data_IF_331580873026
#
_entry.id   IF_331580873026
#
_cell.length_a   1.000
_cell.length_b   1.000
_cell.length_c   1.000
_cell.angle_alpha   90.00
_cell.angle_beta   90.00
_cell.angle_gamma   90.00
#
_symmetry.space_group_name_H-M   'P 1'
#
loop_
_entity.id
_entity.type
_entity.pdbx_description
1 polymer ?
#
# COMPACT_ATOMS: atom_id res chain seq x y z
N UNK A 1 -2.55 -12.69 20.50
CA UNK A 1 -1.33 -13.51 21.01
C UNK A 1 -0.30 -13.19 21.67
N UNK A 2 0.35 -12.41 21.17
CA UNK A 2 1.56 -11.95 21.45
C UNK A 2 1.47 -11.21 23.17
N UNK A 3 0.51 -10.40 22.91
CA UNK A 3 0.53 -9.47 23.95
C UNK A 3 0.29 -10.59 25.42
N UNK A 4 -0.85 -11.46 25.18
CA UNK A 4 -1.52 -11.81 25.90
C UNK A 4 0.04 -13.12 26.51
N UNK A 5 0.55 -13.84 25.52
CA UNK A 5 2.26 -14.67 26.20
C UNK A 5 2.62 -13.89 26.65
N UNK A 6 2.91 -12.19 26.79
CA UNK A 6 3.98 -11.36 27.54
C UNK A 6 3.48 -11.16 28.85
N UNK A 7 2.09 -10.92 29.02
CA UNK A 7 1.33 -11.14 30.11
C UNK A 7 0.63 -11.92 30.93
N UNK A 8 1.05 -13.34 30.45
CA UNK A 8 1.62 -14.73 30.90
C UNK A 8 2.95 -15.24 31.71
N UNK A 9 3.58 -14.17 30.80
CA UNK A 9 5.31 -14.54 31.53
C UNK A 9 5.75 -15.26 30.82
N UNK A 10 5.08 -15.98 29.99
CA UNK A 10 6.11 -17.05 29.11
C UNK A 10 7.33 -16.88 28.26
N UNK A 11 8.73 -17.20 28.76
CA UNK A 11 9.44 -16.48 28.17
C UNK A 11 9.36 -17.48 26.65
N UNK A 12 9.98 -16.30 25.81
CA UNK A 12 9.88 -16.71 24.35
C UNK A 12 11.56 -16.25 24.14
N UNK A 13 12.45 -17.53 23.60
CA UNK A 13 13.76 -16.99 23.85
C UNK A 13 14.16 -16.78 22.36
N UNK A 14 12.89 -17.29 20.95
CA UNK A 14 12.94 -16.78 19.74
C UNK A 14 11.58 -16.56 19.22
N UNK A 15 11.92 -15.38 18.17
CA UNK A 15 11.31 -15.08 17.58
C UNK A 15 10.68 -14.57 15.90
N UNK A 16 9.76 -15.31 15.16
CA UNK A 16 10.37 -15.57 14.06
C UNK A 16 8.89 -14.39 13.35
N UNK A 17 9.23 -13.77 11.94
CA UNK A 17 8.52 -13.22 11.08
C UNK A 17 8.35 -13.16 10.08
N UNK A 18 7.22 -13.47 9.57
CA UNK A 18 6.75 -13.25 7.61
C UNK A 18 5.80 -12.56 7.39
N UNK A 19 6.51 -11.64 6.20
CA UNK A 19 5.68 -10.36 6.01
C UNK A 19 5.19 -9.20 6.77
N UNK A 20 3.99 -8.97 7.01
CA UNK A 20 3.87 -8.04 8.22
C UNK A 20 3.80 -8.48 9.75
N UNK A 21 4.08 -9.77 9.54
CA UNK A 21 4.45 -10.00 11.38
C UNK A 21 5.98 -10.29 11.28
N UNK A 22 6.98 -9.25 10.62
CA UNK A 22 8.07 -9.15 10.68
C UNK A 22 8.32 -8.15 11.20
N UNK A 23 7.49 -7.07 11.36
CA UNK A 23 6.96 -5.77 12.10
C UNK A 23 6.72 -6.25 13.67
N UNK A 24 5.87 -7.21 13.83
CA UNK A 24 6.01 -7.71 15.72
C UNK A 24 7.06 -8.31 15.60
N UNK A 25 7.84 -9.20 15.06
CA UNK A 25 9.15 -10.01 15.26
C UNK A 25 10.22 -8.88 15.64
N UNK A 26 10.11 -7.88 15.27
CA UNK A 26 11.52 -7.03 15.42
C UNK A 26 10.97 -6.37 16.81
N UNK A 27 10.30 -5.96 16.85
CA UNK A 27 10.03 -5.09 17.83
C UNK A 27 10.06 -5.82 19.19
N UNK A 28 9.42 -7.20 18.76
CA UNK A 28 9.53 -8.27 19.71
C UNK A 28 10.64 -8.58 20.53
N UNK A 29 12.04 -8.66 19.37
CA UNK A 29 13.49 -9.28 19.86
C UNK A 29 13.76 -8.06 20.36
N UNK A 30 13.20 -6.20 20.50
CA UNK A 30 14.31 -5.68 21.78
C UNK A 30 13.49 -4.59 22.36
N UNK A 31 12.60 -6.06 23.40
CA UNK A 31 11.76 -5.70 24.05
C UNK A 31 10.27 -4.70 24.07
N UNK A 32 10.21 -4.42 22.53
CA UNK A 32 9.75 -3.14 22.10
C UNK A 32 8.06 -3.72 21.86
N UNK A 33 7.94 -4.88 22.23
CA UNK A 33 6.63 -5.48 22.57
C UNK A 33 5.45 -4.14 22.45
N UNK A 34 5.15 -3.81 23.75
CA UNK A 34 4.29 -3.33 24.79
C UNK A 34 4.03 -2.04 23.15
N UNK A 35 4.80 -1.60 22.39
CA UNK A 35 4.48 -0.17 21.85
C UNK A 35 3.54 -0.95 20.69
N UNK A 36 3.34 -2.01 20.41
CA UNK A 36 2.35 -2.69 19.67
C UNK A 36 1.46 -2.90 19.95
N UNK A 37 0.59 -2.93 20.92
CA UNK A 37 -0.19 -2.79 21.07
C UNK A 37 -1.18 -1.34 22.00
N UNK A 38 -0.19 -0.46 22.15
CA UNK A 38 -0.39 0.78 22.41
C UNK A 38 -1.51 1.98 21.63
N UNK A 39 -2.58 2.64 21.85
CA UNK A 39 -3.98 2.80 21.66
C UNK A 39 -3.11 4.17 20.55
N UNK A 40 -2.35 4.85 20.97
CA UNK A 40 -1.72 6.13 20.07
C UNK A 40 -0.51 5.40 18.73
N UNK A 41 -0.19 4.49 19.36
CA UNK A 41 1.50 3.89 18.45
C UNK A 41 1.11 2.48 17.88
N UNK A 42 0.51 2.09 18.01
CA UNK A 42 0.63 0.34 17.88
C UNK A 42 -0.65 0.18 16.93
N UNK A 43 -0.93 -1.08 16.64
CA UNK A 43 -1.87 -1.70 15.53
C UNK A 43 -3.14 -1.47 15.99
N UNK A 44 -3.18 -1.04 17.15
CA UNK A 44 -4.42 -0.02 17.49
C UNK A 44 -4.88 1.44 17.17
N UNK A 45 -3.97 1.97 16.56
CA UNK A 45 -3.60 3.50 16.32
C UNK A 45 -4.63 3.76 14.98
N UNK A 46 -4.93 4.77 14.55
CA UNK A 46 -5.69 5.40 13.97
C UNK A 46 -5.61 5.09 12.73
N UNK A 47 -4.22 5.03 12.16
CA UNK A 47 -3.57 5.51 10.84
C UNK A 47 -3.34 3.85 10.30
N UNK A 48 -3.21 3.00 10.56
CA UNK A 48 -3.45 1.70 10.85
C UNK A 48 -4.94 1.12 9.93
N UNK A 49 -5.43 1.61 9.63
CA UNK A 49 -6.73 1.69 8.44
C UNK A 49 -6.26 2.16 7.28
N UNK A 50 -5.32 3.03 7.08
CA UNK A 50 -4.85 3.84 6.25
C UNK A 50 -3.19 3.43 5.21
N UNK A 51 -3.01 1.68 5.80
CA UNK A 51 -1.74 1.17 6.15
C UNK A 51 -1.79 0.80 4.54
N UNK A 52 -3.19 0.54 3.94
CA UNK A 52 -2.67 -0.27 2.13
C UNK A 52 -3.79 0.52 1.72
N UNK A 53 -3.70 1.69 0.91
CA UNK A 53 -3.84 2.65 0.58
C UNK A 53 -3.46 2.05 -1.04
N UNK A 54 -4.28 2.15 -2.34
CA UNK A 54 -4.16 2.42 -3.62
C UNK A 54 -3.43 3.52 -4.06
N UNK A 55 -2.04 2.82 -4.79
CA UNK A 55 -1.19 3.95 -5.32
C UNK A 55 -2.34 5.00 -5.98
N UNK A 56 -1.30 6.33 -5.55
CA UNK A 56 -1.89 7.42 -6.33
C UNK A 56 -2.30 7.51 -7.69
N UNK A 57 -1.36 6.83 -8.50
CA UNK A 57 -1.82 6.53 -9.86
C UNK A 57 -2.85 5.67 -10.49
N UNK A 58 -2.83 4.54 -9.41
CA UNK A 58 -4.62 3.53 -9.57
C UNK A 58 -5.51 4.63 -8.92
N UNK A 59 -5.71 5.38 -8.14
CA UNK A 59 -6.82 6.39 -7.66
C UNK A 59 -7.03 7.78 -8.81
N UNK A 60 -5.91 8.46 -9.90
CA UNK A 60 -5.78 8.92 -10.55
C UNK A 60 -6.29 8.61 -11.83
N UNK A 61 -6.05 6.96 -12.22
CA UNK A 61 -6.58 6.62 -13.34
C UNK A 61 -8.08 6.04 -12.95
N UNK A 62 -8.45 5.99 -12.01
CA UNK A 62 -9.85 5.16 -11.31
C UNK A 62 -10.46 6.65 -11.72
N UNK A 63 -10.34 7.38 -11.08
CA UNK A 63 -11.34 9.10 -10.63
C UNK A 63 -11.48 9.66 -12.25
N UNK A 64 -9.72 9.60 -13.19
CA UNK A 64 -10.13 10.00 -14.63
C UNK A 64 -10.82 9.29 -15.79
N UNK A 65 -10.83 7.83 -15.45
CA UNK A 65 -11.57 6.70 -16.04
C UNK A 65 -13.15 6.66 -15.67
N UNK A 66 -13.48 7.36 -14.46
CA UNK A 66 -14.72 7.19 -13.76
C UNK A 66 -15.20 8.90 -14.33
N UNK A 67 -15.11 9.68 -14.19
CA UNK A 67 -15.07 10.99 -15.14
C UNK A 67 -15.41 11.26 -16.72
N UNK A 68 -14.58 10.40 -17.35
CA UNK A 68 -14.86 10.16 -18.67
C UNK A 68 -16.09 9.08 -18.69
N UNK A 69 -16.33 8.44 -18.46
CA UNK A 69 -17.47 7.52 -18.62
C UNK A 69 -18.77 8.27 -18.00
N UNK A 70 -18.94 8.58 -16.75
CA UNK A 70 -19.78 9.41 -16.07
C UNK A 70 -20.22 10.74 -17.73
N UNK A 71 -18.97 11.70 -17.75
CA UNK A 71 -19.49 11.95 -18.78
C UNK A 71 -20.18 11.74 -20.14
N UNK A 72 -19.50 10.12 -20.69
CA UNK A 72 -20.31 9.60 -21.69
C UNK A 72 -21.88 8.76 -21.41
N UNK A 73 -22.07 8.96 -20.14
CA UNK A 73 -23.61 8.31 -19.12
C UNK A 73 -23.97 9.85 -19.47
N UNK A 74 -23.86 11.19 -19.56
CA UNK A 74 -25.00 12.37 -19.58
C UNK A 74 -25.91 12.52 -20.09
N UNK A 75 -25.74 12.37 -21.96
CA UNK A 75 -26.59 12.24 -22.83
C UNK A 75 -27.37 11.30 -22.32
N UNK A 76 -27.19 10.07 -22.13
CA UNK A 76 -28.38 8.63 -21.57
C UNK A 76 -28.81 9.41 -20.96
N UNK A 77 -28.57 9.67 -19.62
CA UNK A 77 -29.17 9.92 -18.18
C UNK A 77 -29.96 11.02 -18.52
N UNK A 78 -29.89 11.81 -19.09
CA UNK A 78 -30.83 13.16 -19.94
C UNK A 78 -31.76 12.03 -20.50
N UNK A 79 -31.56 11.27 -21.66
CA UNK A 79 -32.50 10.73 -22.44
C UNK A 79 -33.47 9.75 -21.51
N UNK A 80 -33.02 9.27 -20.52
CA UNK A 80 -33.76 8.32 -20.02
C UNK A 80 -34.71 8.98 -18.63
N UNK A 81 -34.11 10.57 -18.44
CA UNK A 81 -34.56 11.48 -17.15
C UNK A 81 -36.41 11.61 -18.18
N UNK A 82 -35.95 11.58 -19.52
CA UNK A 82 -37.66 11.93 -20.36
C UNK A 82 -38.95 10.98 -19.85
N UNK A 83 -38.64 9.91 -19.63
CA UNK A 83 -39.61 9.05 -19.04
C UNK A 83 -39.79 9.09 -17.72
N UNK A 84 -39.35 9.82 -16.85
CA UNK A 84 -39.90 10.00 -15.60
C UNK A 84 -40.30 11.28 -15.94
N UNK A 85 -39.72 12.80 -16.34
CA UNK A 85 -40.27 13.82 -16.74
C UNK A 85 -41.23 14.35 -16.99
N UNK A 86 -41.74 13.85 -18.17
CA UNK A 86 -42.73 13.45 -19.20
C UNK A 86 -44.33 12.90 -18.53
N UNK A 87 -44.37 11.78 -17.55
CA UNK A 87 -45.45 11.55 -16.92
C UNK A 87 -45.77 12.63 -15.56
N UNK A 88 -44.86 12.91 -14.87
CA UNK A 88 -44.75 13.86 -13.88
C UNK A 88 -45.27 14.89 -14.23
N UNK A 89 -44.86 16.01 -15.12
CA UNK A 89 -45.43 17.26 -16.07
C UNK A 89 -46.42 17.02 -16.33
N UNK A 90 -47.38 15.26 -16.89
CA UNK A 90 -48.24 15.60 -17.28
C UNK A 90 -49.65 15.29 -16.13
N UNK A 91 -49.11 14.79 -15.25
CA UNK A 91 -49.90 14.39 -13.68
C UNK A 91 -50.19 15.71 -13.17
N UNK A 92 -48.92 16.86 -13.34
CA UNK A 92 -49.12 17.61 -12.29
C UNK A 92 -50.23 18.84 -13.09
N UNK A 93 -50.25 18.87 -14.42
CA UNK A 93 -50.74 19.73 -15.11
C UNK A 93 -52.60 19.01 -14.96
N UNK A 94 -52.55 17.60 -15.24
CA UNK A 94 -54.20 17.28 -14.88
C UNK A 94 -54.84 17.82 -13.66
N UNK A 95 -53.94 17.98 -12.48
CA UNK A 95 -54.59 18.36 -11.17
C UNK A 95 -53.87 19.92 -11.47
N UNK A 96 -53.95 20.99 -11.99
CA UNK A 96 -54.15 22.29 -12.55
C UNK A 96 -52.74 23.39 -12.13
N UNK A 97 -51.94 22.50 -11.99
CA UNK A 97 -50.75 22.97 -11.83
C UNK A 97 -49.88 23.55 -12.51
N UNK A 98 -49.40 24.66 -12.38
CA UNK A 98 -48.35 25.32 -13.24
C UNK A 98 -47.27 24.86 -13.50
N UNK A 99 -46.67 23.83 -12.49
CA UNK A 99 -45.59 23.50 -12.38
C UNK A 99 -45.45 22.65 -13.25
N UNK A 100 -46.22 22.02 -13.94
CA UNK A 100 -46.63 20.56 -15.03
C UNK A 100 -45.77 21.68 -16.17
N UNK A 101 -45.97 22.73 -16.80
CA UNK A 101 -45.24 23.25 -17.87
C UNK A 101 -44.21 23.80 -17.77
N UNK A 102 -44.07 24.35 -16.42
CA UNK A 102 -42.86 24.83 -16.07
C UNK A 102 -41.82 23.55 -16.19
N UNK A 103 -42.01 22.76 -15.89
CA UNK A 103 -41.02 21.24 -15.81
C UNK A 103 -40.79 20.70 -17.05
N UNK A 104 -41.62 20.34 -17.81
CA UNK A 104 -41.49 20.37 -18.92
C UNK A 104 -40.61 20.92 -20.10
N UNK A 105 -40.99 22.12 -20.03
CA UNK A 105 -40.38 23.76 -20.74
C UNK A 105 -38.58 23.87 -20.12
N UNK A 106 -38.51 23.37 -19.16
CA UNK A 106 -37.50 23.60 -18.31
C UNK A 106 -36.25 22.64 -18.92
N UNK A 107 -37.00 21.23 -18.58
CA UNK A 107 -36.38 20.25 -19.33
C UNK A 107 -36.37 19.90 -20.42
N UNK A 108 -36.98 20.59 -21.20
CA UNK A 108 -37.32 20.43 -23.03
C UNK A 108 -35.65 21.51 -23.00
N UNK A 109 -35.45 22.86 -22.16
CA UNK A 109 -34.43 23.69 -22.81
C UNK A 109 -33.07 23.12 -22.53
N UNK A 110 -33.11 22.17 -21.30
CA UNK A 110 -31.75 21.32 -20.78
C UNK A 110 -31.51 20.28 -22.05
N UNK A 111 -32.53 19.59 -22.36
CA UNK A 111 -32.24 18.59 -23.52
C UNK A 111 -31.57 19.44 -24.84
N UNK A 112 -32.19 20.32 -25.55
CA UNK A 112 -31.73 21.48 -26.62
C UNK A 112 -30.25 21.27 -26.17
N UNK A 113 -29.87 22.07 -25.00
CA UNK A 113 -28.59 22.78 -24.30
C UNK A 113 -27.55 21.87 -24.91
N UNK A 114 -27.96 20.51 -24.45
CA UNK A 114 -27.09 19.22 -24.13
C UNK A 114 -27.18 18.16 -25.83
N UNK A 115 -28.07 18.69 -26.49
CA UNK A 115 -28.30 17.93 -27.72
C UNK A 115 -27.88 18.95 -28.89
N UNK A 116 -27.20 20.63 -28.84
CA UNK A 116 -27.19 21.21 -29.65
C UNK A 116 -26.49 20.81 -31.25
N UNK A 117 -26.88 20.54 -31.71
CA UNK A 117 -26.42 20.20 -33.48
C UNK A 117 -24.78 20.24 -32.80
N UNK A 118 -24.16 21.66 -32.88
CA UNK A 118 -22.52 21.60 -32.95
C UNK A 118 -21.61 21.18 -31.41
N UNK A 119 -22.27 21.04 -30.52
CA UNK A 119 -22.08 20.81 -29.12
C UNK A 119 -21.48 19.50 -28.74
N UNK A 120 -22.32 18.50 -29.03
CA UNK A 120 -21.92 16.74 -28.66
C UNK A 120 -20.82 16.44 -29.61
N UNK A 121 -20.73 16.84 -30.91
CA UNK A 121 -20.04 15.99 -31.74
C UNK A 121 -18.68 17.28 -31.60
N UNK A 122 -18.55 18.64 -30.57
CA UNK A 122 -17.23 18.40 -30.98
C UNK A 122 -16.66 18.77 -29.36
N UNK A 123 -17.63 18.73 -28.19
CA UNK A 123 -17.15 18.38 -26.83
C UNK A 123 -16.81 17.18 -26.71
N UNK A 124 -17.61 16.42 -27.18
CA UNK A 124 -17.41 14.63 -26.16
C UNK A 124 -16.22 14.36 -26.94
N UNK A 125 -15.82 14.75 -28.23
CA UNK A 125 -14.56 14.17 -28.71
C UNK A 125 -13.46 14.78 -27.90
N UNK A 126 -13.37 16.19 -27.46
CA UNK A 126 -12.34 16.82 -26.85
C UNK A 126 -12.08 16.53 -25.39
N UNK A 127 -13.32 16.20 -24.54
CA UNK A 127 -13.26 15.51 -23.25
C UNK A 127 -12.84 14.43 -23.67
N UNK A 128 -13.09 13.48 -24.32
CA UNK A 128 -12.37 12.29 -24.13
C UNK A 128 -10.94 12.39 -24.31
N UNK A 129 -10.33 13.35 -25.19
CA UNK A 129 -9.18 13.40 -26.16
C UNK A 129 -8.42 14.05 -25.01
N UNK A 130 -8.37 15.01 -24.32
CA UNK A 130 -8.19 15.74 -23.17
C UNK A 130 -8.03 14.47 -21.64
N UNK A 131 -9.07 13.93 -21.39
CA UNK A 131 -9.11 12.58 -20.58
C UNK A 131 -8.46 11.31 -20.75
N UNK A 132 -7.81 10.95 -21.85
CA UNK A 132 -7.32 10.10 -22.88
C UNK A 132 -5.67 10.99 -22.49
N UNK A 133 -5.32 11.96 -22.65
CA UNK A 133 -4.50 12.83 -22.47
C UNK A 133 -4.03 12.42 -20.86
N UNK A 134 -4.68 13.12 -19.92
CA UNK A 134 -4.42 12.76 -18.44
C UNK A 134 -4.11 11.53 -18.62
N UNK A 135 -5.03 10.73 -18.85
CA UNK A 135 -4.35 9.20 -18.26
C UNK A 135 -3.38 8.96 -19.11
N UNK A 136 -3.06 9.03 -19.86
CA UNK A 136 -1.45 8.88 -20.38
C UNK A 136 -0.66 9.79 -19.80
N UNK A 137 -0.40 11.31 -19.43
CA UNK A 137 0.50 11.80 -18.37
C UNK A 137 0.47 11.03 -17.05
N UNK A 138 -0.67 10.57 -16.34
CA UNK A 138 -0.60 10.28 -15.37
C UNK A 138 0.41 8.33 -15.12
N UNK A 139 -0.30 8.04 -16.04
CA UNK A 139 0.72 6.56 -16.55
C UNK A 139 1.84 6.94 -16.74
N UNK A 140 2.85 7.63 -17.59
CA UNK A 140 3.98 7.66 -18.10
C UNK A 140 4.59 8.54 -16.99
N UNK A 141 3.94 9.77 -16.35
CA UNK A 141 4.36 10.30 -14.83
C UNK A 141 4.82 9.13 -14.29
N UNK A 142 3.60 8.53 -13.93
CA UNK A 142 4.05 7.01 -12.89
C UNK A 142 4.51 6.32 -12.85
N UNK A 143 5.26 5.47 -14.23
CA UNK A 143 6.26 4.82 -14.61
C UNK A 143 7.35 5.70 -14.67
N UNK A 144 8.25 7.14 -14.80
CA UNK A 144 8.79 7.48 -15.00
C UNK A 144 8.89 7.89 -13.13
N UNK A 145 8.54 8.09 -12.92
CA UNK A 145 8.85 8.36 -11.12
C UNK A 145 9.41 7.24 -10.21
N UNK A 146 8.47 5.93 -10.71
CA UNK A 146 8.97 4.66 -10.11
C UNK A 146 10.10 4.07 -11.06
N UNK A 147 10.05 4.16 -12.12
CA UNK A 147 11.58 3.27 -12.49
C UNK A 147 12.90 4.52 -12.18
N UNK A 148 12.43 5.94 -11.82
CA UNK A 148 13.75 6.59 -11.18
C UNK A 148 14.02 6.36 -9.76
N UNK A 149 12.95 5.99 -8.95
CA UNK A 149 13.03 5.04 -7.98
C UNK A 149 13.14 3.98 -7.69
N UNK A 150 12.96 3.41 -8.92
CA UNK A 150 13.42 1.40 -8.51
C UNK A 150 15.24 1.63 -9.10
N UNK A 151 15.69 2.75 -9.69
CA UNK A 151 17.09 2.45 -10.33
C UNK A 151 17.71 2.61 -9.10
N UNK A 152 17.00 3.28 -7.64
CA UNK A 152 18.08 3.13 -6.33
C UNK A 152 17.85 2.02 -5.60
N UNK A 153 16.88 1.02 -6.15
CA UNK A 153 16.26 -0.35 -4.93
C UNK A 153 16.12 -1.64 -5.53
N UNK A 154 17.20 -2.15 -6.52
CA UNK A 154 16.77 -3.36 -7.49
C UNK A 154 16.28 -3.47 -8.12
N UNK A 155 16.82 -4.59 -8.92
CA UNK A 155 16.28 -5.24 -10.32
C UNK A 155 14.93 -5.72 -10.10
N UNK A 156 13.97 -5.86 -11.16
CA UNK A 156 12.70 -6.50 -10.99
C UNK A 156 12.95 -7.66 -12.22
N UNK A 157 12.77 -8.73 -12.07
CA UNK A 157 12.50 -9.20 -13.29
C UNK A 157 11.06 -9.86 -13.77
N UNK A 158 10.74 -9.11 -14.53
CA UNK A 158 9.25 -9.21 -14.92
C UNK A 158 8.38 -8.50 -16.08
N UNK A 159 7.51 -8.95 -16.78
CA UNK A 159 6.79 -8.17 -18.08
C UNK A 159 6.93 -6.76 -17.91
N UNK A 160 7.33 -5.90 -18.39
CA UNK A 160 6.93 -4.54 -19.14
C UNK A 160 5.72 -3.71 -18.08
N UNK A 161 4.24 -4.55 -18.62
CA UNK A 161 3.00 -4.13 -17.78
C UNK A 161 3.23 -3.67 -16.19
N UNK A 162 3.81 -5.01 -15.43
CA UNK A 162 4.55 -4.68 -13.62
C UNK A 162 5.32 -3.86 -13.54
N UNK A 163 5.96 -3.18 -14.33
CA UNK A 163 6.85 -1.80 -14.20
C UNK A 163 5.77 -0.63 -14.82
N UNK A 164 5.05 -0.79 -15.09
CA UNK A 164 4.07 0.40 -15.11
C UNK A 164 2.53 0.59 -14.04
N UNK A 165 2.08 -0.82 -13.57
CA UNK A 165 1.37 -1.17 -12.55
C UNK A 165 1.80 -1.54 -11.11
N UNK A 166 2.72 -2.07 -10.91
CA UNK A 166 3.88 -2.73 -10.20
C UNK A 166 2.60 -3.02 -8.98
N UNK A 167 2.97 -3.12 -7.89
CA UNK A 167 2.32 -3.47 -6.32
C UNK A 167 1.03 -2.54 -6.17
N UNK A 168 -0.26 -3.06 -6.48
CA UNK A 168 -1.30 -2.03 -6.76
C UNK A 168 -1.58 -0.98 -4.95
N UNK A 169 -1.13 -1.77 -4.03
CA UNK A 169 -0.87 -1.14 -2.67
C UNK A 169 -0.29 -0.47 -2.31
N UNK A 170 0.43 0.74 -1.59
CA UNK A 170 1.41 0.99 -1.71
C UNK A 170 1.46 1.12 0.39
N UNK A 171 2.81 0.10 0.39
CA UNK A 171 3.16 -0.16 1.93
C UNK A 171 3.98 1.25 2.30
N UNK A 172 3.90 2.06 2.05
CA UNK A 172 5.27 2.92 2.48
C UNK A 172 4.86 3.99 3.67
N UNK A 173 3.26 3.51 3.78
CA UNK A 173 3.27 4.34 5.23
C UNK A 173 3.20 3.47 6.35
N UNK A 174 2.89 2.40 5.98
CA UNK A 174 3.04 1.09 7.01
C UNK A 174 4.94 1.28 7.41
N UNK A 175 5.74 1.10 6.32
CA UNK A 175 7.14 1.14 6.88
C UNK A 175 7.63 1.87 7.96
N UNK A 176 6.98 3.46 6.90
CA UNK A 176 7.23 4.12 7.38
C UNK A 176 7.28 4.74 8.81
N UNK A 177 5.86 4.06 9.22
CA UNK A 177 5.15 4.21 11.01
C UNK A 177 5.99 3.25 11.46
N UNK A 178 6.30 2.23 11.50
CA UNK A 178 6.85 1.07 12.17
C UNK A 178 8.09 1.54 12.08
N UNK A 179 8.58 1.94 10.84
CA UNK A 179 10.37 2.35 10.77
C UNK A 179 10.57 3.28 11.83
N UNK A 180 9.77 4.20 12.17
CA UNK A 180 9.82 5.52 13.10
C UNK A 180 9.55 4.87 13.98
N UNK A 181 8.38 3.99 14.52
CA UNK A 181 8.48 3.64 15.77
C UNK A 181 9.76 2.74 16.69
N UNK A 182 10.16 2.21 15.63
CA UNK A 182 11.15 1.22 15.93
C UNK A 182 12.63 2.07 16.40
N UNK A 183 12.85 3.44 15.60
CA UNK A 183 14.07 4.22 15.78
C UNK A 183 13.92 4.84 17.01
N UNK A 184 12.50 5.00 17.10
CA UNK A 184 12.57 5.61 18.71
C UNK A 184 12.63 5.13 19.87
N UNK A 185 12.47 3.91 19.74
CA UNK A 185 12.77 2.67 21.01
C UNK A 185 14.32 2.77 20.90
N UNK A 186 15.20 2.81 19.62
CA UNK A 186 16.54 2.23 19.59
C UNK A 186 17.15 3.42 20.06
N UNK A 187 16.81 4.90 19.83
CA UNK A 187 17.45 6.08 20.30
C UNK A 187 17.49 6.20 21.67
N UNK A 188 16.23 5.62 22.15
CA UNK A 188 15.96 5.51 24.02
C UNK A 188 15.47 7.36 24.32
N UNK A 189 16.35 7.82 25.00
CA UNK A 189 16.02 9.37 25.37
C UNK A 189 16.85 10.03 24.50
N UNK A 190 17.33 9.93 23.96
CA UNK A 190 18.90 10.53 23.14
C UNK A 190 17.83 10.90 21.58
N UNK A 191 17.93 12.67 21.46
CA UNK A 191 17.30 13.14 20.28
C UNK A 191 18.63 13.13 19.03
N UNK A 192 18.51 12.33 18.96
CA UNK A 192 19.35 11.96 17.32
C UNK A 192 18.78 12.12 16.06
N UNK A 193 19.09 12.88 15.00
CA UNK A 193 18.55 12.71 13.86
C UNK A 193 17.92 11.29 13.26
N UNK A 194 17.01 10.74 12.49
CA UNK A 194 17.22 9.64 12.13
C UNK A 194 17.41 9.16 11.04
N UNK A 195 18.48 8.27 10.80
CA UNK A 195 19.45 7.82 9.93
C UNK A 195 18.97 7.11 8.80
N UNK A 196 19.51 6.80 7.16
CA UNK A 196 18.88 6.27 6.32
C UNK A 196 18.10 4.91 6.62
N UNK A 197 17.24 4.34 5.58
CA UNK A 197 16.54 2.98 5.76
C UNK A 197 17.76 1.80 6.20
N UNK A 198 19.30 1.93 5.22
CA UNK A 198 20.59 1.60 5.65
C UNK A 198 21.30 0.98 6.64
N UNK A 199 21.29 2.09 7.13
CA UNK A 199 21.81 2.81 8.20
C UNK A 199 21.26 2.29 9.85
N UNK A 200 20.06 2.55 9.79
CA UNK A 200 18.79 1.72 10.40
C UNK A 200 18.83 0.77 10.24
N UNK A 201 18.87 -0.49 9.47
CA UNK A 201 19.33 -1.66 9.33
C UNK A 201 20.24 -2.26 10.42
N UNK A 202 21.37 -1.67 9.76
CA UNK A 202 22.64 -1.90 10.29
C UNK A 202 22.65 -1.76 11.91
N UNK A 203 22.38 -0.46 12.16
CA UNK A 203 22.23 -0.05 13.71
C UNK A 203 21.23 -0.96 14.58
N UNK A 204 20.06 -1.25 13.96
CA UNK A 204 18.66 -2.57 14.55
C UNK A 204 19.87 -3.98 14.80
N UNK A 205 20.35 -4.54 13.69
CA UNK A 205 21.32 -5.92 13.65
C UNK A 205 22.16 -5.63 14.93
N UNK A 206 23.26 -4.45 15.09
CA UNK A 206 24.12 -4.63 16.00
C UNK A 206 23.53 -4.16 17.17
N UNK A 207 22.68 -3.17 17.72
CA UNK A 207 21.58 -3.22 18.73
C UNK A 207 21.01 -4.43 19.44
N UNK A 208 20.75 -5.59 18.60
CA UNK A 208 20.33 -7.16 18.90
C UNK A 208 21.34 -8.17 18.70
N UNK A 209 22.57 -7.59 18.14
CA UNK A 209 23.60 -8.76 18.36
C UNK A 209 24.57 -8.41 19.61
N UNK A 210 24.27 -7.15 19.78
CA UNK A 210 25.26 -7.08 21.10
C UNK A 210 24.52 -7.17 22.57
N UNK A 211 23.32 -7.45 22.48
CA UNK A 211 22.34 -7.80 23.25
C UNK A 211 21.96 -9.33 23.31
N UNK A 212 21.95 -9.51 22.35
CA UNK A 212 21.41 -11.21 22.81
C UNK A 212 21.98 -12.34 23.66
N UNK A 213 20.75 -12.32 24.65
CA UNK A 213 21.07 -13.71 25.52
C UNK A 213 20.82 -12.09 26.86
N UNK A 214 20.72 -11.29 26.30
CA UNK A 214 20.17 -10.18 27.66
C UNK A 214 18.23 -10.46 27.89
N UNK A 215 18.06 -10.07 28.81
CA UNK A 215 16.72 -10.40 30.07
C UNK A 215 16.09 -8.72 28.47
N UNK A 216 15.03 -9.34 27.74
CA UNK A 216 14.31 -8.56 27.12
C UNK A 216 14.77 -8.80 25.38
N UNK A 217 15.80 -9.08 25.27
CA UNK A 217 16.64 -9.53 24.01
C UNK A 217 15.86 -10.96 23.39
N UNK A 218 16.06 -11.59 22.37
CA UNK A 218 15.43 -12.35 21.59
C UNK A 218 16.28 -12.83 20.46
N UNK A 219 16.54 -13.85 19.84
CA UNK A 219 16.89 -14.13 18.51
C UNK A 219 15.88 -13.95 17.57
N UNK A 220 16.34 -13.76 16.62
CA UNK A 220 15.02 -13.09 15.41
C UNK A 220 15.43 -13.96 14.02
N UNK A 221 14.29 -14.43 13.48
CA UNK A 221 14.41 -14.91 11.64
C UNK A 221 13.28 -14.15 11.04
N UNK A 222 13.59 -13.72 10.06
CA UNK A 222 12.96 -13.00 9.10
C UNK A 222 12.51 -13.75 8.17
N UNK A 223 11.57 -14.25 7.57
CA UNK A 223 11.09 -14.40 6.10
C UNK A 223 10.83 -13.53 5.17
N UNK A 224 11.24 -12.55 4.15
CA UNK A 224 10.90 -11.81 3.27
C UNK A 224 10.81 -12.94 1.93
N UNK A 225 9.55 -12.49 1.37
CA UNK A 225 9.63 -13.22 -0.11
C UNK A 225 9.74 -12.20 -1.10
N UNK A 226 10.80 -12.47 -2.24
CA UNK A 226 10.83 -11.91 -3.19
C UNK A 226 10.03 -12.04 -3.98
N UNK A 227 9.18 -11.28 -4.13
CA UNK A 227 8.19 -11.41 -5.44
C UNK A 227 8.72 -11.10 -6.66
N UNK A 228 9.97 -10.24 -6.99
CA UNK A 228 10.50 -10.30 -8.20
C UNK A 228 11.65 -11.49 -8.38
N UNK A 229 12.72 -11.94 -7.88
CA UNK A 229 13.28 -13.01 -7.48
C UNK A 229 12.69 -14.40 -7.71
N UNK A 230 11.18 -14.05 -7.07
CA UNK A 230 10.67 -15.81 -7.39
C UNK A 230 11.53 -16.70 -6.11
N UNK A 231 11.78 -15.85 -5.22
CA UNK A 231 12.63 -16.51 -4.14
C UNK A 231 12.14 -15.80 -2.72
N UNK A 232 12.72 -17.16 -1.80
CA UNK A 232 12.69 -16.84 -0.13
C UNK A 232 14.07 -16.16 0.17
N UNK A 233 13.72 -15.22 0.96
CA UNK A 233 15.04 -14.87 1.52
C UNK A 233 15.13 -14.69 3.04
N UNK A 234 15.89 -15.49 3.66
CA UNK A 234 16.09 -16.06 5.52
C UNK A 234 16.86 -14.99 5.92
N UNK A 235 16.41 -13.99 6.68
CA UNK A 235 17.48 -13.43 7.31
C UNK A 235 17.33 -13.78 9.13
N UNK A 236 18.49 -14.14 9.34
CA UNK A 236 18.48 -14.58 11.12
C UNK A 236 19.59 -14.13 11.59
N UNK A 237 19.24 -13.80 13.10
CA UNK A 237 20.04 -13.08 14.30
C UNK A 237 20.39 -14.26 15.07
N UNK A 238 20.98 -15.06 15.28
CA UNK A 238 21.08 -16.02 16.11
C UNK A 238 22.25 -16.22 17.40
N UNK A 239 22.17 -16.87 18.29
CA UNK A 239 23.15 -17.06 19.25
C UNK A 239 23.92 -18.15 19.14
N UNK A 240 25.17 -18.45 19.62
CA UNK A 240 25.73 -19.69 19.28
C UNK A 240 24.74 -20.01 20.83
N UNK A 241 24.62 -21.43 20.42
CA UNK A 241 25.58 -22.63 19.57
C UNK A 241 24.26 -22.84 17.99
N UNK A 242 23.22 -22.25 18.13
CA UNK A 242 22.07 -22.80 16.37
C UNK A 242 22.39 -21.76 15.73
N UNK A 243 23.41 -20.96 15.53
CA UNK A 243 23.98 -20.11 14.39
C UNK A 243 24.84 -20.46 13.67
N UNK A 244 25.64 -21.58 13.64
CA UNK A 244 26.25 -22.39 12.85
C UNK A 244 25.41 -23.54 12.03
N UNK A 245 24.83 -24.27 12.79
CA UNK A 245 23.72 -25.31 12.34
C UNK A 245 22.63 -25.12 11.30
N UNK A 246 21.92 -23.81 11.77
CA UNK A 246 20.82 -23.06 11.07
C UNK A 246 21.23 -23.13 9.39
N UNK A 247 22.84 -22.22 9.40
CA UNK A 247 23.12 -21.43 8.22
C UNK A 247 23.97 -22.91 7.48
N UNK A 248 24.08 -23.74 8.10
CA UNK A 248 25.29 -24.76 7.15
C UNK A 248 23.98 -25.58 6.30
N UNK A 249 22.64 -26.05 7.36
CA UNK A 249 22.09 -26.81 7.13
C UNK A 249 21.12 -26.58 5.64
N UNK A 250 21.38 -25.28 5.40
CA UNK A 250 20.53 -24.67 4.12
C UNK A 250 21.39 -24.51 2.73
N UNK A 251 22.48 -24.44 2.97
CA UNK A 251 23.36 -23.93 2.20
C UNK A 251 23.44 -25.41 1.02
N UNK A 252 22.74 -26.72 1.74
CA UNK A 252 23.13 -27.56 1.07
C UNK A 252 21.72 -28.82 0.63
N UNK A 253 20.10 -27.93 0.89
CA UNK A 253 19.31 -28.22 0.56
C UNK A 253 19.07 -27.99 -0.58
N UNK A 254 19.07 -28.01 -2.03
CA UNK A 254 19.23 -28.02 -3.25
C UNK A 254 17.54 -28.97 -3.78
N UNK A 255 16.86 -28.78 -2.70
CA UNK A 255 15.35 -29.75 -2.97
C UNK A 255 14.25 -28.87 -2.85
N UNK A 256 13.65 -28.15 -3.85
CA UNK A 256 12.20 -27.61 -4.07
C UNK A 256 12.37 -26.51 -5.20
N UNK A 257 11.46 -26.17 -6.31
CA UNK A 257 11.90 -25.41 -7.25
C UNK A 257 11.55 -23.74 -6.90
N UNK A 258 11.80 -23.25 -5.32
CA UNK A 258 12.17 -22.27 -5.06
C UNK A 258 13.28 -22.07 -4.03
N UNK A 259 14.59 -21.26 -4.36
CA UNK A 259 15.94 -21.10 -4.09
C UNK A 259 15.72 -20.04 -2.72
N UNK A 260 16.03 -20.49 -1.86
CA UNK A 260 16.36 -19.89 -0.57
C UNK A 260 17.37 -19.19 -0.11
N UNK A 261 17.53 -18.06 -0.47
CA UNK A 261 18.66 -17.31 -0.07
C UNK A 261 18.72 -17.51 2.14
N UNK A 262 19.71 -17.54 2.15
CA UNK A 262 19.73 -16.83 3.74
C UNK A 262 20.82 -16.03 4.24
N UNK A 263 20.86 -14.98 4.80
CA UNK A 263 21.08 -14.10 5.65
C UNK A 263 21.86 -13.72 6.80
N UNK A 264 22.95 -13.70 7.14
CA UNK A 264 23.28 -14.29 8.98
C UNK A 264 23.58 -12.50 8.96
N UNK A 265 22.63 -11.64 9.76
CA UNK A 265 22.68 -10.24 9.91
C UNK A 265 23.91 -10.13 11.33
N UNK A 266 24.19 -10.65 12.17
CA UNK A 266 25.22 -11.23 13.09
C UNK A 266 26.60 -11.22 12.49
N UNK A 267 26.83 -11.49 10.88
CA UNK A 267 27.93 -12.04 10.55
C UNK A 267 28.15 -11.31 8.92
N UNK A 268 28.96 -11.56 7.98
CA UNK A 268 29.23 -11.27 6.90
C UNK A 268 28.29 -10.82 5.80
N UNK A 269 26.91 -10.39 6.48
CA UNK A 269 25.65 -10.20 5.81
C UNK A 269 25.09 -8.80 5.92
N UNK A 270 26.36 -8.11 6.49
CA UNK A 270 26.41 -6.56 7.11
C UNK A 270 26.26 -5.42 5.58
#
# INVERSE_FOLDING_TARGET
VFRAVQEAGVKIDIVAGRGVGVVGAMYAAIDGGSQLWDAARGWQAAPVSRFYRWRWMLRATAVTLGTTLGALMVPLVVLVGAVMVYPVSLILQMVGLELGGNLAAGYAQLVEKIFEPGALPVFLPRFVTVSLLVLLVTLVGGTVISSLRARLHRRSIGPFWWYMLGAPLSTSQAVEWFTHGLWRIMQGAARIKRPTSADLGERYAQLLADNIGQPGFRELILLVHDLDGRRDLVSALLAEPYRRPFFLRRLGDESGERHLETIDLAGWGR
#
